data_IF_387278493748
#
_entry.id   IF_387278493748
#
_cell.length_a   1.000
_cell.length_b   1.000
_cell.length_c   1.000
_cell.angle_alpha   90.00
_cell.angle_beta   90.00
_cell.angle_gamma   90.00
#
_symmetry.space_group_name_H-M   'P 1'
#
loop_
_entity.id
_entity.type
_entity.pdbx_description
1 polymer ?
#
# COMPACT_ATOMS: atom_id res chain seq x y z
N UNK A 1 5.34 3.24 -8.87
CA UNK A 1 6.80 3.13 -10.47
C UNK A 1 7.57 2.66 -9.94
N UNK A 2 9.03 2.72 -10.50
CA UNK A 2 9.90 1.71 -10.34
C UNK A 2 10.31 1.62 -8.55
N UNK A 3 10.30 3.26 -7.95
CA UNK A 3 10.56 2.95 -6.52
C UNK A 3 9.49 2.00 -5.53
N UNK A 4 8.63 1.44 -6.01
CA UNK A 4 7.29 0.76 -5.59
C UNK A 4 8.04 -0.90 -5.85
N UNK A 5 8.91 -1.36 -7.12
CA UNK A 5 9.50 -2.07 -7.47
C UNK A 5 10.69 -2.01 -6.70
N UNK A 6 11.62 -1.19 -6.54
CA UNK A 6 12.40 -1.50 -5.47
C UNK A 6 12.02 -1.86 -3.73
N UNK A 7 11.08 -0.78 -3.17
CA UNK A 7 10.17 -1.52 -2.62
C UNK A 7 10.10 -3.11 -1.99
N UNK A 8 9.54 -3.86 -3.15
CA UNK A 8 9.22 -5.09 -3.33
C UNK A 8 10.32 -5.44 -2.80
N UNK A 9 11.55 -5.64 -4.15
CA UNK A 9 12.77 -6.31 -3.92
C UNK A 9 13.02 -5.98 -2.18
N UNK A 10 13.29 -5.29 -1.74
CA UNK A 10 14.27 -4.64 -0.69
C UNK A 10 13.33 -5.11 0.55
N UNK A 11 12.03 -5.66 0.68
CA UNK A 11 10.97 -6.65 1.33
C UNK A 11 11.00 -7.79 0.98
N UNK A 12 11.81 -8.15 -0.09
CA UNK A 12 11.87 -9.78 -0.41
C UNK A 12 12.86 -10.36 0.30
N UNK A 13 13.08 -11.87 -0.10
CA UNK A 13 14.38 -12.45 -0.12
C UNK A 13 15.08 -12.28 1.00
N UNK A 14 15.97 -12.60 1.33
CA UNK A 14 17.37 -12.51 2.59
C UNK A 14 17.58 -10.68 2.49
N UNK A 15 16.79 -9.60 1.59
CA UNK A 15 17.31 -8.21 1.77
C UNK A 15 16.44 -8.15 3.10
N UNK A 16 15.75 -8.15 2.89
CA UNK A 16 14.51 -7.60 4.30
C UNK A 16 14.98 -7.93 5.77
N UNK A 17 16.15 -9.23 5.69
CA UNK A 17 16.91 -9.49 6.88
C UNK A 17 18.02 -8.70 7.57
N UNK A 18 18.75 -9.15 6.06
CA UNK A 18 19.91 -8.19 5.93
C UNK A 18 20.08 -6.79 6.20
N UNK A 19 19.41 -5.98 5.57
CA UNK A 19 18.94 -4.47 5.94
C UNK A 19 17.85 -3.92 7.11
N UNK A 20 17.58 -5.07 7.75
CA UNK A 20 16.96 -4.84 8.85
C UNK A 20 15.31 -4.41 8.60
N UNK A 21 14.49 -4.56 7.24
CA UNK A 21 13.44 -3.88 7.12
C UNK A 21 12.14 -4.57 7.37
N UNK A 22 11.64 -3.67 8.71
CA UNK A 22 10.69 -4.27 9.66
C UNK A 22 9.01 -3.57 8.84
N UNK A 23 8.72 -3.15 7.98
CA UNK A 23 7.59 -3.38 7.48
C UNK A 23 7.63 -2.23 5.51
N UNK A 24 7.02 -2.64 4.84
CA UNK A 24 7.06 -2.08 3.65
C UNK A 24 5.71 -1.72 3.34
N UNK A 25 5.25 -0.82 2.44
CA UNK A 25 4.63 0.40 1.73
C UNK A 25 4.80 0.45 0.25
N UNK A 26 4.29 -0.15 -0.77
CA UNK A 26 4.22 0.11 -2.26
C UNK A 26 3.15 0.77 -2.92
N UNK A 27 3.79 1.82 -3.53
CA UNK A 27 2.76 2.73 -4.31
C UNK A 27 2.90 2.16 -5.69
N UNK A 28 1.72 1.84 -6.10
CA UNK A 28 1.50 1.58 -7.92
C UNK A 28 3.15 0.88 -8.54
N UNK A 29 3.50 -0.04 -7.69
CA UNK A 29 4.52 -0.67 -7.67
C UNK A 29 4.79 -1.13 -9.63
N UNK A 30 5.68 -0.90 -10.07
CA UNK A 30 5.83 -1.33 -11.67
C UNK A 30 7.02 -2.42 -11.79
N UNK A 31 6.63 -3.62 -11.64
CA UNK A 31 7.65 -4.74 -11.42
C UNK A 31 7.28 -5.49 -12.48
N UNK A 32 8.11 -6.51 -13.03
CA UNK A 32 8.13 -7.96 -13.48
C UNK A 32 8.80 -8.94 -13.29
N UNK A 33 9.10 -8.86 -11.88
CA UNK A 33 9.23 -9.79 -11.35
C UNK A 33 7.71 -9.64 -9.85
N UNK A 34 7.92 -10.59 -9.36
CA UNK A 34 6.68 -10.87 -8.76
C UNK A 34 7.53 -11.65 -6.77
N UNK A 35 8.79 -11.14 -6.30
CA UNK A 35 9.37 -12.05 -4.88
C UNK A 35 8.40 -11.29 -4.24
N UNK A 36 8.03 -12.87 -3.05
CA UNK A 36 7.16 -12.25 -2.41
C UNK A 36 7.68 -11.60 -0.68
N UNK A 37 7.01 -10.41 -0.83
CA UNK A 37 7.83 -9.42 0.34
C UNK A 37 7.43 -10.39 2.00
N UNK A 38 8.83 -10.34 2.70
CA UNK A 38 8.65 -11.25 3.91
C UNK A 38 8.42 -10.27 5.09
N UNK A 39 8.33 -8.86 4.99
CA UNK A 39 8.11 -8.57 6.18
C UNK A 39 6.45 -7.95 6.05
N UNK A 40 5.93 -7.59 7.08
CA UNK A 40 4.15 -6.75 7.07
C UNK A 40 4.47 -6.04 5.51
N UNK A 41 3.48 -5.89 4.72
CA UNK A 41 3.25 -4.53 3.72
C UNK A 41 1.86 -4.03 3.46
N UNK A 42 2.18 -2.91 3.05
CA UNK A 42 0.82 -3.03 2.15
C UNK A 42 0.89 -2.06 0.96
N UNK A 43 0.14 -2.44 0.03
CA UNK A 43 0.25 -2.28 -1.33
C UNK A 43 -0.42 -1.18 -2.14
N UNK A 44 -0.51 -0.11 -2.46
CA UNK A 44 -1.58 0.62 -3.25
C UNK A 44 -1.42 0.80 -4.57
N UNK A 45 -2.64 0.45 -5.25
CA UNK A 45 -2.95 0.50 -6.67
C UNK A 45 -4.08 0.80 -7.22
N UNK A 46 -4.42 0.44 -8.72
CA UNK A 46 -5.83 1.31 -8.88
C UNK A 46 -6.15 1.00 -10.34
N UNK A 47 -7.12 0.80 -10.76
CA UNK A 47 -7.97 0.34 -11.83
C UNK A 47 -7.74 1.02 -12.78
N UNK A 48 -7.10 2.71 -12.87
CA UNK A 48 -6.63 3.59 -14.09
C UNK A 48 -5.67 3.41 -13.75
N UNK A 49 -4.75 2.69 -12.84
CA UNK A 49 -3.43 2.69 -13.69
C UNK A 49 -3.03 2.31 -14.86
N UNK A 50 -2.53 3.07 -16.00
CA UNK A 50 -2.10 2.11 -17.12
C UNK A 50 -0.49 2.02 -17.52
N UNK A 51 0.14 2.27 -16.29
CA UNK A 51 1.45 2.03 -16.42
C UNK A 51 2.00 0.86 -15.30
N UNK A 52 1.96 0.85 -14.38
CA UNK A 52 1.93 0.26 -13.10
C UNK A 52 0.38 -0.46 -13.22
N UNK A 53 0.01 -1.49 -13.92
CA UNK A 53 -1.59 -2.18 -13.92
C UNK A 53 -1.56 -2.54 -12.84
N UNK A 54 -3.01 -3.02 -11.70
CA UNK A 54 -3.29 -3.59 -10.85
C UNK A 54 -3.00 -5.01 -10.24
N UNK A 55 -2.70 -6.12 -11.51
CA UNK A 55 -2.12 -7.27 -11.92
C UNK A 55 -0.52 -7.14 -12.02
N UNK A 56 -0.04 -6.41 -11.63
CA UNK A 56 1.21 -6.32 -10.99
C UNK A 56 1.71 -6.87 -9.65
N UNK A 57 0.47 -5.48 -8.44
CA UNK A 57 0.48 -5.49 -7.48
C UNK A 57 -0.15 -6.35 -7.04
N UNK A 58 -1.31 -7.81 -7.25
CA UNK A 58 -2.25 -8.69 -7.11
C UNK A 58 -0.95 -9.67 -7.53
N UNK A 59 -0.08 -9.93 -8.27
CA UNK A 59 1.20 -11.12 -8.23
C UNK A 59 1.56 -11.21 -6.95
N UNK A 60 2.85 -9.68 -6.52
CA UNK A 60 3.27 -10.17 -5.31
C UNK A 60 2.73 -10.01 -4.23
N UNK A 61 1.45 -9.30 -4.09
CA UNK A 61 0.59 -9.71 -3.29
C UNK A 61 0.08 -11.09 -2.67
N UNK A 62 -0.06 -11.90 -3.93
CA UNK A 62 -0.30 -13.33 -3.62
C UNK A 62 1.05 -14.37 -3.79
N UNK A 63 1.97 -13.76 -4.06
CA UNK A 63 3.25 -14.53 -4.00
C UNK A 63 3.43 -15.69 -2.57
N UNK A 64 3.83 -16.68 -3.27
CA UNK A 64 3.79 -17.91 -2.66
C UNK A 64 5.61 -17.26 -1.32
N UNK A 65 4.58 -17.85 0.11
CA UNK A 65 5.42 -17.29 0.94
C UNK A 65 5.51 -15.78 1.58
N UNK A 66 4.62 -14.95 0.94
CA UNK A 66 4.48 -13.60 0.82
C UNK A 66 4.22 -13.44 3.02
N UNK A 67 4.27 -12.49 3.41
CA UNK A 67 4.06 -12.36 4.86
C UNK A 67 2.80 -12.11 5.26
N UNK A 68 2.16 -12.79 5.91
CA UNK A 68 0.32 -13.08 6.56
C UNK A 68 0.32 -11.73 6.80
N UNK A 69 1.04 -10.78 7.78
CA UNK A 69 0.10 -9.23 7.90
C UNK A 69 0.48 -8.58 6.72
N UNK A 70 -0.54 -8.73 5.90
CA UNK A 70 -0.44 -7.70 4.51
C UNK A 70 -1.64 -6.88 4.26
N UNK A 71 -1.26 -5.95 2.95
CA UNK A 71 -2.95 -5.50 2.71
C UNK A 71 -2.20 -5.20 1.02
N UNK A 72 -3.75 -5.20 0.44
CA UNK A 72 -3.81 -4.61 -0.91
C UNK A 72 -5.05 -3.66 -0.87
N UNK A 73 -4.90 -2.39 -1.71
CA UNK A 73 -5.41 -1.72 -1.74
C UNK A 73 -5.80 -1.50 -3.03
N UNK A 74 -6.92 -1.72 -3.89
CA UNK A 74 -7.24 -1.46 -5.07
C UNK A 74 -8.48 -0.78 -5.69
N UNK A 75 -7.99 0.50 -6.05
CA UNK A 75 -8.96 1.74 -5.81
C UNK A 75 -9.66 1.78 -7.52
N UNK A 76 -11.19 1.73 -7.10
CA UNK A 76 -11.94 1.61 -8.18
C UNK A 76 -12.14 2.58 -9.03
N UNK A 77 -11.58 3.76 -8.92
CA UNK A 77 -11.52 5.28 -9.73
C UNK A 77 -10.96 6.37 -9.04
N UNK A 78 -10.45 7.68 -9.84
CA UNK A 78 -9.47 8.03 -9.09
C UNK A 78 -7.93 8.18 -9.03
N UNK A 79 -7.68 6.79 -9.55
CA UNK A 79 -6.39 6.42 -8.75
C UNK A 79 -5.56 5.56 -10.15
N UNK A 80 -4.56 6.74 -10.42
CA UNK A 80 -3.98 6.45 -11.38
C UNK A 80 -2.57 6.44 -11.11
N UNK A 81 -1.43 6.24 -12.11
CA UNK A 81 -0.24 5.95 -11.68
C UNK A 81 0.38 6.82 -10.90
N UNK A 82 0.03 8.00 -10.71
CA UNK A 82 0.38 9.62 -10.41
C UNK A 82 -0.60 9.53 -8.68
N UNK A 83 -1.47 8.93 -8.75
CA UNK A 83 -1.90 8.94 -7.80
C UNK A 83 -0.88 9.40 -6.46
N UNK A 84 -0.32 8.86 -6.41
CA UNK A 84 1.12 9.30 -5.00
C UNK A 84 2.18 10.36 -4.82
N UNK A 85 1.83 10.93 -6.10
CA UNK A 85 2.65 12.02 -6.68
C UNK A 85 2.22 13.26 -6.36
N UNK A 86 2.90 14.63 -6.47
CA UNK A 86 2.36 15.73 -6.63
C UNK A 86 1.79 15.82 -7.51
N UNK A 87 0.80 17.14 -7.56
CA UNK A 87 0.00 17.65 -8.94
C UNK A 87 1.50 18.30 -9.89
N UNK A 88 1.65 17.57 -10.32
CA UNK A 88 2.38 18.18 -11.72
C UNK A 88 1.71 19.11 -12.75
N UNK A 89 2.00 20.12 -13.06
CA UNK A 89 1.44 20.54 -13.86
C UNK A 89 0.89 20.40 -15.25
N UNK A 90 1.32 19.64 -15.76
CA UNK A 90 0.54 18.03 -17.24
C UNK A 90 -0.17 16.92 -16.81
N UNK A 91 -0.42 16.71 -15.75
CA UNK A 91 -0.81 15.68 -15.20
C UNK A 91 -2.49 16.35 -14.70
N UNK A 92 -3.85 16.09 -14.79
CA UNK A 92 -4.69 16.34 -13.91
C UNK A 92 -4.50 16.01 -12.70
N UNK A 93 -5.00 16.79 -11.50
CA UNK A 93 -5.20 16.20 -10.30
C UNK A 93 -5.28 14.66 -9.65
N UNK A 94 -4.51 13.73 -9.51
CA UNK A 94 -4.10 12.70 -9.09
C UNK A 94 -3.48 12.08 -7.81
N UNK A 95 -3.13 13.11 -7.47
CA UNK A 95 -2.84 13.59 -5.87
C UNK A 95 -3.94 12.79 -4.75
N UNK A 96 -3.57 12.12 -4.11
CA UNK A 96 -4.67 11.51 -2.85
C UNK A 96 -3.54 11.48 -1.54
N UNK A 97 -4.36 12.69 -0.81
CA UNK A 97 -3.87 13.47 0.42
C UNK A 97 -3.77 12.88 1.55
N UNK A 98 -4.70 11.09 1.18
CA UNK A 98 -4.75 9.99 2.40
C UNK A 98 -3.97 9.08 2.32
N UNK A 99 -2.78 9.06 1.15
CA UNK A 99 -2.13 7.99 0.94
C UNK A 99 -1.14 8.53 1.97
N UNK A 100 -0.14 9.17 2.20
CA UNK A 100 0.95 9.43 3.28
C UNK A 100 0.18 9.46 4.61
N UNK A 101 -0.94 9.23 5.05
CA UNK A 101 -1.42 9.23 6.56
C UNK A 101 -1.53 7.57 6.73
N UNK A 102 -2.26 7.03 5.97
CA UNK A 102 -2.03 5.46 5.64
C UNK A 102 -1.13 4.76 5.85
N UNK A 103 0.11 5.25 4.95
CA UNK A 103 1.59 4.65 4.89
C UNK A 103 1.91 4.81 6.43
N UNK A 104 1.73 6.21 7.32
CA UNK A 104 2.31 6.67 8.21
C UNK A 104 1.76 5.66 9.43
N UNK A 105 0.54 5.27 9.11
CA UNK A 105 -0.06 4.60 10.19
C UNK A 105 0.25 3.17 10.07
N UNK A 106 0.04 2.47 8.98
CA UNK A 106 0.85 0.96 8.62
C UNK A 106 2.12 0.94 9.68
N UNK A 107 3.27 1.70 9.17
CA UNK A 107 4.35 1.97 9.88
C UNK A 107 4.48 2.52 11.29
N UNK A 108 3.43 3.26 12.07
CA UNK A 108 3.28 3.25 13.43
C UNK A 108 2.49 1.74 14.17
N UNK A 109 1.88 0.98 13.60
CA UNK A 109 0.98 -0.31 13.64
C UNK A 109 2.07 -1.24 13.63
N UNK A 110 2.86 -1.52 12.40
CA UNK A 110 3.61 -2.60 12.27
C UNK A 110 5.14 -2.31 12.78
N UNK A 111 5.91 -1.11 12.81
CA UNK A 111 7.38 -1.12 13.81
C UNK A 111 6.81 -0.87 14.76
N UNK A 112 6.68 0.23 15.16
CA UNK A 112 6.01 0.97 16.88
C UNK A 112 4.70 -0.19 17.45
N UNK A 113 3.94 -0.64 16.80
CA UNK A 113 2.92 -1.22 17.85
C UNK A 113 2.06 -0.27 18.46
N UNK A 114 1.78 0.61 17.93
CA UNK A 114 0.95 1.89 18.49
C UNK A 114 -0.12 1.77 17.71
N UNK A 115 -1.46 1.53 18.27
CA UNK A 115 -2.14 1.21 17.75
C UNK A 115 -3.38 2.94 17.71
N UNK A 116 -2.67 3.68 18.58
CA UNK A 116 -3.40 4.94 18.49
C UNK A 116 -1.67 6.77 18.74
N UNK A 117 -2.19 7.55 18.58
CA UNK A 117 -1.18 9.02 18.83
C UNK A 117 -1.93 10.09 18.11
N UNK A 118 -1.28 11.09 18.81
CA UNK A 118 -2.04 12.45 18.42
C UNK A 118 -3.46 12.59 18.30
N UNK A 119 -4.33 11.69 18.74
CA UNK A 119 -5.90 11.56 18.63
C UNK A 119 -5.71 10.86 17.34
N UNK A 120 -5.13 10.47 16.68
CA UNK A 120 -5.78 8.85 15.41
C UNK A 120 -5.40 7.86 15.96
N UNK A 121 -6.45 7.33 15.77
CA UNK A 121 -6.68 5.44 15.99
C UNK A 121 -6.51 5.25 14.50
N UNK A 122 -4.69 4.21 14.59
CA UNK A 122 -4.20 3.84 13.52
C UNK A 122 -4.45 2.73 13.34
N UNK A 123 -4.76 2.06 14.07
CA UNK A 123 -5.75 0.75 13.83
C UNK A 123 -7.24 0.89 13.36
N UNK A 124 -7.80 1.62 13.36
CA UNK A 124 -9.24 2.06 13.00
C UNK A 124 -9.16 2.60 11.59
N UNK A 125 -8.17 3.65 11.40
CA UNK A 125 -7.93 4.08 9.93
C UNK A 125 -6.95 2.30 9.01
N UNK A 126 -6.38 1.92 9.70
CA UNK A 126 -5.99 0.78 8.50
C UNK A 126 -6.93 -0.86 8.52
N UNK A 127 -7.51 -0.53 9.89
CA UNK A 127 -8.22 -1.94 10.02
C UNK A 127 -9.71 -2.24 10.55
N UNK A 128 -9.88 -0.91 10.61
CA UNK A 128 -11.20 -0.36 10.79
C UNK A 128 -12.63 -1.15 9.49
N UNK A 129 -13.85 -1.11 10.39
CA UNK A 129 -14.69 -1.53 9.42
C UNK A 129 -15.96 -0.49 9.47
N UNK A 130 -16.43 -0.28 7.95
CA UNK A 130 -17.27 0.63 7.62
C UNK A 130 -16.76 2.19 7.08
N UNK A 131 -16.81 3.27 7.72
CA UNK A 131 -17.04 4.42 7.14
C UNK A 131 -15.63 5.20 7.27
N UNK A 132 -14.70 4.53 8.43
CA UNK A 132 -13.75 5.51 8.63
C UNK A 132 -12.38 4.07 8.54
N UNK A 133 -12.07 2.98 8.35
CA UNK A 133 -11.26 2.42 7.46
C UNK A 133 -11.10 2.60 6.39
N UNK A 134 -9.36 2.29 5.96
CA UNK A 134 -8.89 2.07 4.53
C UNK A 134 -9.73 1.23 3.84
N UNK A 135 -10.29 0.09 3.77
CA UNK A 135 -11.25 -0.45 3.06
C UNK A 135 -12.52 -0.62 3.03
N UNK A 136 -13.10 0.73 3.98
CA UNK A 136 -14.19 1.49 4.03
C UNK A 136 -15.05 1.88 2.86
N UNK A 137 -13.61 2.35 1.99
CA UNK A 137 -14.34 2.72 0.38
C UNK A 137 -15.40 4.63 1.08
N UNK A 138 -15.49 4.72 2.15
CA UNK A 138 -16.38 6.00 2.29
C UNK A 138 -14.79 7.38 2.68
N UNK A 139 -13.73 6.96 3.18
CA UNK A 139 -12.38 7.52 3.33
C UNK A 139 -11.96 8.25 2.07
N UNK A 140 -11.25 7.05 1.38
CA UNK A 140 -10.11 6.78 0.72
C UNK A 140 -10.74 6.86 -0.44
N UNK A 141 -12.00 6.42 -1.10
CA UNK A 141 -13.17 6.01 -2.54
C UNK A 141 -13.46 4.57 -2.61
N UNK A 142 -14.03 4.63 -3.50
CA UNK A 142 -14.38 2.75 -3.28
C UNK A 142 -13.59 2.14 -3.80
N UNK A 143 -13.21 0.93 -3.65
CA UNK A 143 -12.09 0.23 -3.95
C UNK A 143 -12.78 -0.54 -5.02
N UNK A 144 -12.19 -1.54 -5.91
CA UNK A 144 -12.62 -2.27 -6.50
C UNK A 144 -12.23 -3.94 -5.75
N UNK A 145 -10.78 -3.76 -5.29
CA UNK A 145 -10.64 -4.95 -4.39
C UNK A 145 -9.81 -4.15 -2.93
N UNK A 146 -9.94 -4.77 -1.53
CA UNK A 146 -9.22 -3.86 -0.94
C UNK A 146 -9.34 -5.14 -0.19
N UNK A 147 -8.50 -5.95 0.46
CA UNK A 147 -8.00 -6.74 1.73
C UNK A 147 -6.64 -6.42 2.60
N UNK A 148 -6.81 -6.68 4.25
CA UNK A 148 -5.77 -6.58 4.96
C UNK A 148 -5.98 -7.29 5.66
N UNK A 149 -4.72 -7.84 6.43
CA UNK A 149 -4.73 -9.33 7.11
C UNK A 149 -3.75 -8.83 8.31
N UNK A 150 -4.11 -9.68 9.06
CA UNK A 150 -2.96 -9.42 10.69
C UNK A 150 -2.23 -10.62 11.12
#
# INVERSE_FOLDING_TARGET
SMGGQSTVFSSSYTNATQHGVAAAVMHHAYTHEYPAPQVPFLAFTGVEDVVAFPWLTERFYNADGANSVKGIVNKQYGAGHFEPEDDWALVRKTYNPLIPQFTAAWFKLSIEGKTSEFGVDFEDMVYGTGDTGLCGGVVDGKMSECEISR
#
